data_IF_692218476731
#
_entry.id   IF_692218476731
#
_cell.length_a   1.000
_cell.length_b   1.000
_cell.length_c   1.000
_cell.angle_alpha   90.00
_cell.angle_beta   90.00
_cell.angle_gamma   90.00
#
_symmetry.space_group_name_H-M   'P 1'
#
loop_
_entity.id
_entity.type
_entity.pdbx_description
1 polymer ?
#
# COMPACT_ATOMS: atom_id res chain seq x y z
N UNK A 1 -0.33 26.27 -8.27
CA UNK A 1 -0.99 26.98 -7.18
C UNK A 1 -1.89 25.67 -6.43
N UNK A 2 -1.66 25.51 -4.96
CA UNK A 2 -2.46 24.81 -4.18
C UNK A 2 -3.78 24.29 -4.64
N UNK A 3 -4.56 23.37 -4.14
CA UNK A 3 -6.17 23.23 -3.85
C UNK A 3 -6.42 23.92 -2.91
N UNK A 4 -7.70 24.96 -3.10
CA UNK A 4 -8.26 25.61 -2.26
C UNK A 4 -9.33 24.49 -1.45
N UNK A 5 -9.03 24.81 -0.03
CA UNK A 5 -10.05 23.81 0.91
C UNK A 5 -11.61 24.00 0.68
N UNK A 6 -12.32 23.51 0.21
CA UNK A 6 -13.97 23.74 0.44
C UNK A 6 -14.61 23.82 1.40
N UNK A 7 -14.43 22.19 2.31
CA UNK A 7 -14.88 21.79 3.21
C UNK A 7 -14.15 21.31 4.37
N UNK A 8 -14.10 22.11 5.83
CA UNK A 8 -12.98 21.45 6.55
C UNK A 8 -12.79 20.01 6.42
N UNK A 9 -11.18 19.63 6.86
CA UNK A 9 -11.27 17.98 6.65
C UNK A 9 -9.79 17.53 7.07
N UNK A 10 -9.57 16.87 7.15
CA UNK A 10 -7.70 16.19 7.05
C UNK A 10 -6.90 16.00 5.95
N UNK A 11 -6.20 17.22 5.18
CA UNK A 11 -5.92 17.33 4.01
C UNK A 11 -4.07 17.25 4.09
N UNK A 12 -3.12 16.13 3.44
CA UNK A 12 -1.58 16.06 3.66
C UNK A 12 -1.77 16.03 4.92
N UNK A 13 -2.75 15.22 6.10
CA UNK A 13 -1.76 14.57 7.22
C UNK A 13 -1.88 15.63 8.12
N UNK A 14 -2.92 16.88 8.00
CA UNK A 14 -3.23 17.92 8.27
C UNK A 14 -4.79 18.32 8.50
N UNK A 15 -5.61 18.87 9.73
CA UNK A 15 -6.62 19.00 9.68
C UNK A 15 -6.95 20.63 9.20
N UNK A 16 -7.40 20.79 7.91
CA UNK A 16 -7.23 21.93 7.64
C UNK A 16 -8.97 22.37 7.21
N UNK A 17 -9.18 24.06 7.45
CA UNK A 17 -10.29 24.55 7.58
C UNK A 17 -10.21 25.20 5.99
N UNK A 18 -12.27 25.38 5.89
CA UNK A 18 -12.47 26.03 4.31
C UNK A 18 -11.97 27.34 4.21
N UNK A 19 -11.42 27.42 3.32
CA UNK A 19 -10.82 28.66 2.46
C UNK A 19 -8.66 28.50 2.85
N UNK A 20 -8.10 27.17 3.45
CA UNK A 20 -6.90 27.54 3.63
C UNK A 20 -6.74 26.64 2.14
N UNK A 21 -5.58 26.72 1.92
CA UNK A 21 -4.84 26.01 0.88
C UNK A 21 -3.74 24.88 1.16
N UNK A 22 -4.54 24.04 0.70
CA UNK A 22 -3.53 22.56 0.99
C UNK A 22 -2.68 22.34 -0.71
N UNK A 23 -1.62 21.89 -0.31
CA UNK A 23 -0.75 21.30 -1.26
C UNK A 23 -0.83 19.91 -1.47
N UNK A 24 -2.60 20.19 -2.35
CA UNK A 24 -2.69 18.77 -3.71
C UNK A 24 -2.09 18.26 -3.94
N UNK A 25 -1.25 17.20 -4.43
CA UNK A 25 -0.48 16.76 -4.49
C UNK A 25 -0.68 17.12 -6.24
N UNK A 26 1.17 17.73 -6.26
CA UNK A 26 1.52 18.38 -7.45
C UNK A 26 1.47 17.08 -8.13
N UNK A 27 1.07 16.39 -9.24
CA UNK A 27 0.92 16.06 -10.40
C UNK A 27 2.31 15.82 -10.54
N UNK A 28 3.77 15.41 -9.72
CA UNK A 28 4.64 14.16 -10.23
C UNK A 28 3.64 13.10 -9.92
N UNK A 29 3.64 12.25 -10.78
CA UNK A 29 4.75 11.97 -12.08
C UNK A 29 5.81 11.42 -11.09
N UNK A 30 5.60 11.04 -9.64
CA UNK A 30 6.62 10.50 -9.36
C UNK A 30 6.09 8.56 -10.03
N UNK A 31 6.43 8.62 -11.60
CA UNK A 31 7.11 7.84 -11.98
C UNK A 31 8.34 7.48 -11.11
N UNK A 32 8.31 6.88 -9.49
CA UNK A 32 9.01 5.80 -9.07
C UNK A 32 9.85 5.00 -10.41
N UNK A 33 10.58 5.87 -11.33
CA UNK A 33 11.66 5.00 -11.88
C UNK A 33 12.42 4.08 -10.65
N UNK A 34 11.87 3.41 -10.36
CA UNK A 34 12.59 2.04 -9.94
C UNK A 34 12.50 1.27 -10.28
N UNK A 35 13.18 0.38 -11.63
CA UNK A 35 13.27 -0.42 -12.32
C UNK A 35 13.66 -2.19 -11.40
N UNK A 36 12.38 -2.91 -11.06
CA UNK A 36 12.20 -3.81 -10.16
C UNK A 36 10.95 -4.35 -10.41
N UNK A 37 10.53 -5.40 -10.82
CA UNK A 37 9.15 -6.51 -10.37
C UNK A 37 8.52 -6.18 -8.77
N UNK A 38 8.32 -5.19 -8.65
CA UNK A 38 7.98 -4.79 -7.37
C UNK A 38 7.51 -6.57 -6.54
N UNK A 39 8.16 -6.73 -5.89
CA UNK A 39 7.66 -7.94 -5.29
C UNK A 39 6.46 -7.51 -4.40
N UNK A 40 5.57 -8.06 -4.55
CA UNK A 40 4.16 -7.63 -3.26
C UNK A 40 4.47 -7.52 -2.63
N UNK A 41 4.39 -6.39 -1.90
CA UNK A 41 4.70 -6.26 -0.56
C UNK A 41 3.92 -7.07 0.71
N UNK A 42 4.13 -7.97 0.34
CA UNK A 42 3.74 -9.27 1.43
C UNK A 42 3.95 -8.86 2.13
N UNK A 43 4.86 -8.54 3.29
CA UNK A 43 5.36 -7.94 4.20
C UNK A 43 4.29 -6.88 4.85
N UNK A 44 3.49 -6.47 4.11
CA UNK A 44 2.84 -4.99 4.35
C UNK A 44 0.64 -5.69 4.46
N UNK A 45 1.11 -6.88 3.47
CA UNK A 45 -0.14 -7.63 4.35
C UNK A 45 -0.62 -8.10 5.49
N UNK A 46 -1.92 -8.74 5.86
CA UNK A 46 -1.85 -9.48 6.98
C UNK A 46 -1.71 -10.52 6.49
N UNK A 47 -2.07 -11.31 7.80
CA UNK A 47 -1.55 -12.95 7.86
C UNK A 47 -2.74 -13.77 6.90
N UNK A 48 -3.93 -13.32 7.04
CA UNK A 48 -5.83 -13.33 6.21
C UNK A 48 -5.12 -13.11 4.54
N UNK A 49 -5.06 -12.01 4.40
CA UNK A 49 -4.33 -11.67 2.99
C UNK A 49 -2.58 -12.20 2.25
N UNK A 50 -2.23 -12.84 3.27
CA UNK A 50 -1.33 -13.82 2.51
C UNK A 50 -1.35 -15.08 2.32
N UNK A 51 -2.74 -15.37 3.04
CA UNK A 51 -3.41 -16.68 2.82
C UNK A 51 -3.77 -16.99 1.40
N UNK A 52 -4.85 -15.76 1.48
CA UNK A 52 -5.34 -15.43 0.15
C UNK A 52 -5.13 -15.06 -1.04
N UNK A 53 -3.64 -14.37 -1.08
CA UNK A 53 -2.51 -14.59 -1.99
C UNK A 53 -1.93 -16.19 -2.63
N UNK A 54 -1.39 -16.57 -1.42
CA UNK A 54 -0.86 -17.76 -1.72
C UNK A 54 -1.93 -18.82 -2.24
N UNK A 55 -3.63 -18.51 -1.55
CA UNK A 55 -4.82 -19.11 -2.70
C UNK A 55 -4.23 -18.82 -4.00
N UNK A 56 -4.06 -17.61 -4.51
CA UNK A 56 -4.56 -17.27 -5.62
C UNK A 56 -3.04 -17.93 -6.66
N UNK A 57 -1.72 -17.56 -6.19
CA UNK A 57 -0.56 -17.95 -6.42
C UNK A 57 -0.56 -20.15 -6.94
N UNK A 58 -1.25 -20.39 -6.08
CA UNK A 58 -1.59 -22.11 -5.60
C UNK A 58 -0.78 -22.13 -5.21
N UNK A 59 -0.36 -21.41 -4.18
CA UNK A 59 1.10 -21.78 -2.72
C UNK A 59 -0.32 -22.39 -1.60
N UNK A 60 0.82 -23.81 -1.61
CA UNK A 60 -0.40 -24.25 -0.24
C UNK A 60 0.10 -23.58 1.11
N UNK A 61 -0.38 -23.14 1.74
CA UNK A 61 -0.17 -22.40 3.22
C UNK A 61 -1.01 -23.15 4.62
N UNK A 62 -0.53 -23.57 5.56
CA UNK A 62 -1.18 -23.81 6.42
C UNK A 62 -1.74 -23.07 7.59
N UNK A 63 -2.52 -23.44 8.25
CA UNK A 63 -3.20 -22.41 9.26
C UNK A 63 -2.08 -21.75 10.25
N UNK A 64 -1.56 -23.31 10.56
CA UNK A 64 -0.42 -22.96 11.65
C UNK A 64 0.87 -22.30 10.93
N UNK A 65 1.01 -22.03 9.88
CA UNK A 65 2.25 -20.98 9.63
C UNK A 65 2.57 -20.01 9.88
N UNK A 66 3.30 -19.11 10.10
CA UNK A 66 3.72 -17.95 10.77
C UNK A 66 3.36 -16.87 9.33
N UNK A 67 3.41 -15.40 9.35
CA UNK A 67 3.38 -14.69 8.90
C UNK A 67 4.86 -14.95 7.43
N UNK A 68 5.90 -15.15 8.45
CA UNK A 68 6.97 -14.80 7.86
C UNK A 68 7.18 -16.38 7.09
N UNK A 69 6.58 -17.41 7.06
CA UNK A 69 6.59 -18.93 6.22
C UNK A 69 5.64 -18.46 5.25
N UNK A 70 4.74 -17.83 5.34
CA UNK A 70 3.85 -17.87 4.39
C UNK A 70 4.20 -16.84 3.33
N UNK A 71 5.20 -15.48 3.64
CA UNK A 71 5.91 -14.95 2.89
C UNK A 71 6.97 -15.28 2.06
N UNK A 72 7.66 -16.53 2.97
CA UNK A 72 8.71 -16.95 2.38
C UNK A 72 8.48 -18.30 1.01
N UNK A 73 6.97 -18.63 1.38
CA UNK A 73 6.76 -20.12 0.63
C UNK A 73 6.02 -19.05 -0.82
N UNK A 74 5.83 -17.73 -0.93
CA UNK A 74 5.16 -16.85 -1.69
C UNK A 74 6.75 -15.98 -2.55
N UNK A 75 7.58 -15.84 -1.79
CA UNK A 75 8.57 -15.37 -2.80
C UNK A 75 9.30 -16.55 -3.23
N UNK A 76 9.50 -17.86 -2.78
CA UNK A 76 10.33 -18.55 -3.57
C UNK A 76 9.86 -19.05 -4.88
N UNK A 77 9.20 -18.38 -5.71
CA UNK A 77 8.76 -18.62 -7.06
C UNK A 77 8.79 -17.85 -8.21
#
# INVERSE_FOLDING_TARGET
MGEMVTKAGFYDGKFRKAGQFHSGPQSDDIVMENGGEQPADLDKMTKDELVAEAGKRGVEVKASDTKADIIKSLESK
#
